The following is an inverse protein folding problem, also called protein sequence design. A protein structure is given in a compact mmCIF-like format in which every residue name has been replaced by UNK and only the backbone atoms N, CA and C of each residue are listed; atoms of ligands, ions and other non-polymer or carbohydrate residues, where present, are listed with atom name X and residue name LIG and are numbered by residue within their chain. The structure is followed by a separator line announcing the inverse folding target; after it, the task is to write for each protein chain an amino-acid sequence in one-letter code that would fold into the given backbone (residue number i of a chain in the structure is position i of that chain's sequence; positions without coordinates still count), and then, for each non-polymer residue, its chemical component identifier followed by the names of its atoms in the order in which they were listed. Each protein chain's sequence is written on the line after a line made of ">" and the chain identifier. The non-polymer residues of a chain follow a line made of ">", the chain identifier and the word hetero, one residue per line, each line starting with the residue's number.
data_IF_381046643919
#
_entry.id   IF_381046643919
#
_cell.length_a   1.000
_cell.length_b   1.000
_cell.length_c   1.000
_cell.angle_alpha   90.00
_cell.angle_beta   90.00
_cell.angle_gamma   90.00
#
_symmetry.space_group_name_H-M   'P 1'
#
loop_
_entity.id
_entity.type
_entity.pdbx_description
1 polymer ?
#
# COMPACT_ATOMS: atom_id res chain seq x y z
N UNK A 1 -14.48 -20.63 3.15
CA UNK A 1 -15.83 -19.71 3.49
C UNK A 1 -16.57 -18.96 4.64
N UNK A 2 -15.87 -17.53 4.13
CA UNK A 2 -16.28 -16.75 5.40
C UNK A 2 -17.95 -15.85 4.99
N UNK A 3 -18.17 -16.14 5.83
CA UNK A 3 -19.68 -15.58 5.83
C UNK A 3 -20.20 -14.10 5.46
N UNK A 4 -20.43 -13.84 4.15
CA UNK A 4 -20.97 -12.57 3.86
C UNK A 4 -22.01 -11.49 4.46
N UNK A 5 -21.80 -11.30 6.07
CA UNK A 5 -22.74 -10.71 6.53
C UNK A 5 -22.96 -9.18 6.36
N UNK A 6 -24.14 -8.56 5.56
CA UNK A 6 -24.01 -7.39 5.84
C UNK A 6 -23.42 -6.06 4.83
N UNK A 7 -23.26 -5.39 4.35
CA UNK A 7 -22.64 -4.11 3.45
C UNK A 7 -21.97 -3.55 4.36
N UNK A 8 -20.28 -3.82 4.14
CA UNK A 8 -19.54 -3.32 5.40
C UNK A 8 -19.67 -1.94 5.25
N UNK A 9 -20.36 -0.82 6.31
CA UNK A 9 -19.80 0.87 6.19
C UNK A 9 -18.61 1.24 5.84
N UNK A 10 -17.48 0.74 6.68
CA UNK A 10 -16.29 1.39 6.33
C UNK A 10 -15.85 0.91 4.63
N UNK A 11 -15.93 -0.42 4.49
CA UNK A 11 -15.53 -0.59 3.03
C UNK A 11 -16.42 0.24 2.17
N UNK A 12 -17.84 0.20 2.17
CA UNK A 12 -18.22 1.26 1.73
C UNK A 12 -18.15 2.87 1.22
N UNK A 13 -17.76 3.30 2.35
CA UNK A 13 -16.91 4.54 2.50
C UNK A 13 -15.69 4.41 1.92
N UNK A 14 -15.07 3.46 1.99
CA UNK A 14 -13.31 3.39 1.06
C UNK A 14 -14.08 3.45 -0.28
N UNK A 15 -14.97 2.56 -0.56
CA UNK A 15 -15.24 2.37 -2.20
C UNK A 15 -15.71 3.77 -2.37
N UNK A 16 -16.69 4.94 -1.75
CA UNK A 16 -16.86 5.91 -2.47
C UNK A 16 -15.94 6.72 -2.51
N UNK A 17 -15.23 6.63 -1.98
CA UNK A 17 -13.73 7.41 -1.91
C UNK A 17 -12.71 7.13 -3.51
N UNK A 18 -13.02 5.80 -3.28
CA UNK A 18 -12.25 5.09 -4.48
C UNK A 18 -13.16 5.86 -6.23
N UNK A 19 -14.05 5.58 -5.66
CA UNK A 19 -15.29 6.15 -7.03
C UNK A 19 -14.72 7.41 -7.31
N UNK A 20 -14.80 8.62 -6.40
CA UNK A 20 -14.27 9.88 -6.28
C UNK A 20 -13.11 10.38 -7.15
N UNK A 21 -12.29 9.18 -7.33
CA UNK A 21 -11.16 9.23 -7.82
C UNK A 21 -11.01 9.14 -9.01
N UNK A 22 -12.11 8.40 -9.68
CA UNK A 22 -12.42 8.84 -11.09
C UNK A 22 -11.02 7.88 -12.02
N UNK A 23 -11.09 6.76 -11.42
CA UNK A 23 -10.22 6.01 -12.17
C UNK A 23 -10.21 4.98 -13.05
N UNK A 24 -9.57 4.63 -13.93
CA UNK A 24 -10.32 3.23 -14.38
C UNK A 24 -10.89 2.25 -13.91
N UNK A 25 -11.86 1.28 -14.08
CA UNK A 25 -12.18 0.32 -13.29
C UNK A 25 -11.60 -0.69 -14.09
N UNK A 26 -11.55 -0.84 -15.34
CA UNK A 26 -10.58 -2.00 -15.41
C UNK A 26 -8.96 -2.36 -14.99
N UNK A 27 -8.69 -1.11 -14.29
CA UNK A 27 -6.98 -1.46 -13.33
C UNK A 27 -7.68 -2.30 -12.29
N UNK A 28 -8.86 -2.43 -11.70
CA UNK A 28 -9.42 -3.10 -10.58
C UNK A 28 -9.51 -4.77 -10.94
N UNK A 29 -9.88 -5.37 -9.94
CA UNK A 29 -10.00 -7.07 -9.59
C UNK A 29 -10.83 -7.02 -8.38
N UNK A 30 -12.53 -6.95 -8.69
CA UNK A 30 -13.34 -6.78 -7.31
C UNK A 30 -13.40 -7.94 -6.46
N UNK A 31 -12.90 -9.03 -7.29
CA UNK A 31 -12.39 -10.85 -6.67
C UNK A 31 -11.63 -10.48 -5.45
N UNK A 32 -10.86 -9.77 -5.92
CA UNK A 32 -9.68 -9.55 -4.71
C UNK A 32 -10.11 -7.95 -3.23
N UNK A 33 -10.94 -7.97 -3.40
CA UNK A 33 -11.61 -6.71 -2.12
C UNK A 33 -11.32 -7.19 -0.76
N UNK A 34 -10.96 -6.59 0.12
CA UNK A 34 -11.04 -7.21 1.53
C UNK A 34 -10.80 -5.46 2.03
N UNK A 35 -11.83 -6.10 3.17
CA UNK A 35 -11.89 -4.67 4.30
C UNK A 35 -11.28 -5.41 5.72
N UNK A 36 -10.31 -4.99 6.22
CA UNK A 36 -9.95 -5.25 7.51
C UNK A 36 -9.80 -4.28 8.76
N UNK A 37 -11.37 -3.76 8.78
CA UNK A 37 -11.97 -3.38 9.75
C UNK A 37 -11.97 -4.29 10.77
N UNK A 38 -12.38 -3.77 12.20
CA UNK A 38 -13.11 -4.58 12.86
C UNK A 38 -13.80 -5.97 12.86
N UNK A 39 -15.00 -5.50 12.04
CA UNK A 39 -16.16 -6.22 11.42
C UNK A 39 -15.58 -6.97 10.63
N UNK A 40 -15.16 -7.05 9.56
CA UNK A 40 -14.26 -7.60 8.41
C UNK A 40 -13.56 -8.47 8.47
N UNK A 41 -12.66 -7.71 9.46
CA UNK A 41 -11.79 -8.92 10.06
C UNK A 41 -10.96 -8.75 11.72
N UNK A 42 -11.87 -9.59 12.29
CA UNK A 42 -12.33 -9.39 13.85
C UNK A 42 -10.30 -9.47 14.62
N UNK A 43 -10.60 -8.80 15.94
CA UNK A 43 -9.22 -8.95 16.31
C UNK A 43 -8.57 -9.79 16.91
N UNK A 44 -9.92 -10.98 16.95
CA UNK A 44 -9.48 -12.28 17.33
C UNK A 44 -8.72 -13.01 16.06
N UNK A 45 -8.62 -12.60 15.02
CA UNK A 45 -7.68 -12.98 14.20
C UNK A 45 -6.42 -12.46 13.92
N UNK A 46 -5.09 -13.31 13.37
CA UNK A 46 -4.02 -13.28 12.87
C UNK A 46 -3.71 -11.64 12.49
N UNK A 47 -2.76 -10.91 13.27
CA UNK A 47 -1.89 -9.51 13.08
C UNK A 47 -0.75 -9.75 12.27
N UNK A 48 -0.72 -10.85 11.64
CA UNK A 48 0.38 -11.11 10.73
C UNK A 48 0.20 -12.67 9.95
N UNK A 49 0.53 -12.32 8.81
CA UNK A 49 1.32 -14.41 7.57
C UNK A 49 1.87 -13.88 7.21
N UNK A 50 2.76 -15.64 7.00
CA UNK A 50 4.02 -16.00 6.26
C UNK A 50 3.47 -16.29 4.79
N UNK A 51 3.81 -15.28 3.80
CA UNK A 51 3.67 -15.44 2.51
C UNK A 51 5.37 -15.62 1.90
N UNK A 52 5.48 -16.91 1.17
CA UNK A 52 7.00 -16.89 0.24
C UNK A 52 7.94 -17.05 1.35
N UNK A 53 8.02 -17.54 2.30
CA UNK A 53 8.92 -17.15 3.93
C UNK A 53 9.14 -16.27 4.42
N UNK A 54 7.92 -15.38 4.37
CA UNK A 54 8.61 -13.85 4.93
C UNK A 54 7.16 -13.35 5.20
N UNK A 55 7.58 -12.68 7.02
CA UNK A 55 6.71 -12.27 7.57
C UNK A 55 5.92 -10.79 7.31
N UNK A 56 5.09 -10.62 7.20
CA UNK A 56 4.53 -8.96 6.76
C UNK A 56 2.83 -8.65 7.82
N UNK A 57 2.61 -7.54 8.11
CA UNK A 57 1.54 -7.15 9.23
C UNK A 57 0.51 -6.73 8.39
N UNK A 58 -0.77 -7.62 8.87
CA UNK A 58 -1.80 -7.52 8.55
C UNK A 58 -2.52 -5.88 8.73
N UNK A 59 -2.79 -5.03 7.38
CA UNK A 59 -3.30 -3.88 7.11
C UNK A 59 -4.48 -4.12 8.14
N UNK A 60 -4.54 -3.95 9.41
CA UNK A 60 -5.76 -3.42 10.36
C UNK A 60 -6.22 -2.15 10.25
N UNK A 61 -7.57 -1.71 10.31
CA UNK A 61 -8.13 -0.81 9.68
C UNK A 61 -7.76 0.06 8.39
N UNK A 62 -7.39 -0.45 7.25
CA UNK A 62 -7.77 -0.23 5.57
C UNK A 62 -8.90 -1.17 5.02
N UNK A 63 -8.95 -0.93 4.10
CA UNK A 63 -9.82 -1.51 2.90
C UNK A 63 -8.73 -1.61 1.76
N UNK A 64 -8.72 -3.05 1.25
CA UNK A 64 -7.75 -3.14 0.00
C UNK A 64 -8.59 -2.93 -0.58
N UNK A 65 -8.39 -2.25 -2.33
CA UNK A 65 -9.09 -2.95 -3.67
C UNK A 65 -8.29 -3.89 -4.64
N UNK A 66 -8.55 -5.00 -5.06
CA UNK A 66 -7.44 -5.72 -5.88
C UNK A 66 -7.21 -5.04 -6.95
N UNK A 67 -6.15 -4.72 -7.64
CA UNK A 67 -5.66 -4.79 -8.69
C UNK A 67 -5.49 -5.57 -9.65
N UNK A 68 -6.06 -5.36 -11.05
CA UNK A 68 -5.24 -6.15 -12.25
C UNK A 68 -3.84 -6.10 -11.96
N UNK A 69 -3.68 -7.48 -12.37
CA UNK A 69 -2.34 -7.65 -12.21
C UNK A 69 -2.11 -9.25 -13.94
N UNK A 70 -1.07 -8.64 -14.62
CA UNK A 70 -0.72 -9.29 -15.88
C UNK A 70 -0.73 -11.20 -15.45
N UNK A 71 -1.57 -11.79 -16.19
CA UNK A 71 -1.88 -13.45 -15.39
C UNK A 71 -0.98 -14.06 -16.20
N UNK A 72 -0.08 -13.98 -17.37
CA UNK A 72 0.84 -14.08 -17.93
C UNK A 72 2.16 -14.35 -17.04
N UNK A 73 2.48 -13.00 -16.94
CA UNK A 73 3.67 -12.78 -15.93
C UNK A 73 3.46 -13.33 -14.64
N UNK A 74 2.37 -13.07 -14.23
CA UNK A 74 1.79 -13.79 -12.91
C UNK A 74 2.43 -15.59 -12.50
N UNK A 75 2.03 -15.90 -13.77
CA UNK A 75 1.99 -17.40 -13.84
C UNK A 75 3.67 -17.98 -14.13
N UNK A 76 4.07 -17.22 -15.20
CA UNK A 76 5.51 -17.74 -15.31
C UNK A 76 6.70 -17.28 -14.09
N UNK A 77 6.88 -16.16 -13.56
CA UNK A 77 7.52 -15.49 -12.19
C UNK A 77 6.78 -16.41 -10.63
N UNK A 78 5.60 -17.08 -10.82
CA UNK A 78 5.27 -17.71 -9.88
C UNK A 78 4.56 -16.57 -8.44
N UNK A 79 3.93 -15.51 -8.81
CA UNK A 79 4.54 -14.18 -8.17
C UNK A 79 3.80 -14.46 -6.55
N UNK A 80 2.29 -15.12 -7.09
CA UNK A 80 1.83 -15.47 -5.76
C UNK A 80 2.41 -16.32 -4.94
N UNK A 81 3.28 -17.23 -5.25
CA UNK A 81 3.65 -18.62 -4.68
C UNK A 81 5.09 -18.09 -3.95
N UNK A 82 6.34 -17.18 -4.73
CA UNK A 82 7.58 -16.82 -4.18
C UNK A 82 7.35 -15.53 -3.99
N UNK A 83 7.00 -14.78 -4.36
CA UNK A 83 7.23 -13.14 -3.86
C UNK A 83 6.65 -12.67 -2.57
N UNK A 84 7.71 -11.95 -1.58
CA UNK A 84 7.04 -11.62 -0.46
C UNK A 84 6.29 -10.40 -0.67
N UNK A 85 4.98 -10.25 0.60
CA UNK A 85 4.37 -9.15 0.60
C UNK A 85 4.85 -8.16 1.52
N UNK A 86 4.73 -6.69 0.60
CA UNK A 86 5.07 -4.99 1.23
C UNK A 86 4.28 -4.65 0.50
N UNK A 87 4.71 -3.46 1.41
CA UNK A 87 3.67 -2.11 1.11
C UNK A 87 4.67 -0.54 0.80
N UNK A 88 4.09 -0.04 0.19
CA UNK A 88 4.60 1.25 -0.48
C UNK A 88 3.98 2.46 -0.03
N UNK A 89 4.08 3.09 0.34
CA UNK A 89 3.61 4.41 0.89
C UNK A 89 3.81 5.78 -0.23
N UNK A 90 2.68 6.32 -0.64
CA UNK A 90 2.75 7.24 -1.86
C UNK A 90 1.58 8.09 -1.74
N UNK A 91 1.81 9.24 -3.00
CA UNK A 91 0.40 9.84 -2.56
C UNK A 91 -0.65 9.23 -3.57
N UNK A 92 -2.00 9.95 -3.86
CA UNK A 92 -2.93 9.71 -4.56
C UNK A 92 -2.41 9.47 -5.95
N UNK A 93 -1.86 10.55 -6.85
CA UNK A 93 -1.47 10.61 -7.86
C UNK A 93 -0.85 10.24 -8.09
N UNK A 94 0.54 9.50 -7.44
CA UNK A 94 1.24 8.57 -7.75
C UNK A 94 1.20 7.20 -7.35
N UNK A 95 -0.06 7.08 -6.79
CA UNK A 95 0.08 6.05 -6.70
C UNK A 95 -1.49 5.52 -8.08
N UNK A 96 -1.85 6.34 -8.69
CA UNK A 96 -2.44 6.28 -10.21
C UNK A 96 -1.81 6.07 -10.87
N UNK A 97 -0.53 6.71 -11.01
CA UNK A 97 0.60 6.24 -12.19
C UNK A 97 1.06 5.41 -11.92
N UNK A 98 1.35 4.84 -10.35
CA UNK A 98 2.42 3.51 -10.42
C UNK A 98 1.24 2.28 -11.17
N UNK A 99 0.03 2.26 -10.76
CA UNK A 99 -1.22 1.34 -11.12
C UNK A 99 -1.66 0.99 -12.48
N UNK A 100 -1.66 2.77 -13.21
CA UNK A 100 -1.82 2.73 -14.64
C UNK A 100 -1.15 2.04 -15.53
N UNK A 101 0.65 2.97 -14.80
CA UNK A 101 1.37 1.83 -15.78
C UNK A 101 2.15 0.66 -15.37
N UNK A 102 1.57 0.56 -14.62
CA UNK A 102 1.99 -1.09 -13.71
C UNK A 102 3.56 -1.49 -13.28
N UNK A 103 4.12 0.22 -13.10
CA UNK A 103 5.24 -0.22 -13.07
C UNK A 103 5.92 1.50 -11.80
N UNK A 104 6.57 0.96 -11.14
CA UNK A 104 7.02 1.95 -9.88
C UNK A 104 7.95 3.14 -10.30
N UNK A 105 7.34 4.11 -10.20
CA UNK A 105 8.47 5.50 -10.10
C UNK A 105 9.61 5.43 -9.79
N UNK A 106 10.87 6.23 -10.07
CA UNK A 106 11.67 6.39 -8.80
C UNK A 106 11.99 7.80 -9.21
N UNK A 107 12.78 8.62 -8.22
CA UNK A 107 12.81 10.39 -8.32
C UNK A 107 13.17 10.99 -9.84
N UNK A 108 12.95 11.51 -10.50
CA UNK A 108 13.32 11.87 -11.46
C UNK A 108 12.02 11.60 -12.66
N UNK A 109 11.32 10.39 -12.32
CA UNK A 109 10.11 10.05 -13.54
C UNK A 109 9.02 11.44 -13.35
N UNK A 110 8.19 11.07 -14.24
CA UNK A 110 6.76 11.90 -14.65
C UNK A 110 5.69 11.28 -14.22
N UNK A 111 4.87 11.51 -13.27
CA UNK A 111 3.44 11.08 -12.92
C UNK A 111 2.40 11.62 -14.36
N UNK A 112 1.51 10.50 -14.52
CA UNK A 112 0.24 10.94 -15.16
C UNK A 112 -0.16 12.11 -15.35
N UNK A 113 0.08 13.05 -14.32
CA UNK A 113 -0.63 14.83 -14.25
C UNK A 113 0.70 15.42 -14.82
N UNK A 114 2.02 14.85 -15.12
CA UNK A 114 3.26 15.80 -15.65
C UNK A 114 4.06 16.24 -14.88
N UNK A 115 3.40 15.90 -13.07
CA UNK A 115 4.76 16.29 -11.99
C UNK A 115 5.75 15.54 -11.73
N UNK A 116 6.75 15.96 -11.83
CA UNK A 116 7.96 15.41 -11.84
C UNK A 116 8.28 15.03 -10.16
N UNK A 117 8.85 13.30 -10.37
CA UNK A 117 8.79 13.14 -8.77
C UNK A 117 10.39 13.29 -8.39
N UNK A 118 10.23 14.26 -6.89
CA UNK A 118 11.16 15.00 -6.50
C UNK A 118 12.01 15.02 -5.42
N UNK A 119 13.11 14.43 -5.15
CA UNK A 119 13.97 14.17 -4.05
C UNK A 119 13.08 14.63 -3.00
N UNK A 120 12.01 14.12 -2.03
CA UNK A 120 11.97 14.52 -0.95
C UNK A 120 13.27 15.41 -0.04
N UNK A 121 13.04 16.40 0.82
CA UNK A 121 13.89 16.96 1.93
C UNK A 121 14.16 15.86 2.72
N UNK A 122 15.41 15.67 3.09
CA UNK A 122 16.01 14.72 4.02
C UNK A 122 16.31 13.08 3.19
N UNK A 123 15.92 13.23 2.34
CA UNK A 123 16.47 12.28 1.36
C UNK A 123 17.82 12.33 1.02
N UNK A 124 19.20 11.10 1.01
CA UNK A 124 20.16 10.90 0.21
C UNK A 124 20.04 11.19 -1.08
N UNK A 125 21.11 12.40 -1.41
CA UNK A 125 21.18 12.66 -2.77
C UNK A 125 21.93 11.39 -3.36
N UNK A 126 21.24 11.42 -4.24
CA UNK A 126 21.88 10.13 -5.91
C UNK A 126 20.95 8.34 -5.37
N UNK A 127 20.08 8.35 -4.10
CA UNK A 127 19.52 7.27 -3.98
C UNK A 127 18.44 6.67 -4.76
N UNK A 128 18.20 6.78 -5.74
CA UNK A 128 16.98 6.21 -6.90
C UNK A 128 16.88 5.23 -6.35
N UNK A 129 16.16 4.75 -5.32
CA UNK A 129 15.33 3.24 -4.87
C UNK A 129 13.82 3.43 -4.89
N UNK A 130 13.20 2.79 -4.76
CA UNK A 130 11.73 2.03 -4.57
C UNK A 130 12.15 1.61 -3.04
N UNK A 131 11.19 2.30 -2.44
CA UNK A 131 11.30 1.79 -1.02
C UNK A 131 9.69 0.69 -0.17
N UNK A 132 9.62 -0.05 -0.09
CA UNK A 132 8.57 -0.81 0.74
C UNK A 132 9.02 -1.21 2.01
N UNK A 133 8.20 -1.65 2.43
CA UNK A 133 7.84 -2.56 4.08
C UNK A 133 7.06 -3.49 4.24
N UNK A 134 7.54 -4.70 4.84
CA UNK A 134 6.60 -5.46 5.50
C UNK A 134 5.33 -5.07 6.33
N UNK A 135 5.70 -3.79 6.60
CA UNK A 135 4.18 -3.32 7.76
C UNK A 135 3.95 -1.82 7.42
N UNK A 136 2.31 -1.95 7.25
CA UNK A 136 1.84 -0.72 7.04
C UNK A 136 2.31 0.31 7.35
N UNK A 137 2.53 0.26 9.06
CA UNK A 137 2.74 1.19 10.24
C UNK A 137 3.43 1.75 9.39
N UNK A 138 5.22 1.42 8.86
CA UNK A 138 5.77 2.48 8.28
C UNK A 138 5.06 3.12 6.94
N UNK A 139 4.95 2.36 6.15
CA UNK A 139 4.32 2.85 4.79
C UNK A 139 3.14 4.09 5.10
N UNK A 140 2.70 3.66 5.99
CA UNK A 140 2.01 4.71 6.14
C UNK A 140 2.16 6.22 7.39
N UNK A 141 3.44 6.70 7.19
CA UNK A 141 3.87 7.86 7.75
C UNK A 141 3.48 8.96 6.91
N UNK A 142 3.42 9.93 7.63
CA UNK A 142 2.96 10.99 7.00
C UNK A 142 4.14 11.11 5.74
N UNK A 143 5.07 11.31 5.96
CA UNK A 143 6.38 11.83 5.41
C UNK A 143 6.09 11.09 3.61
N UNK A 144 5.77 9.84 4.10
CA UNK A 144 5.65 8.37 2.74
C UNK A 144 3.95 8.70 2.11
N UNK A 145 3.54 9.12 3.14
CA UNK A 145 1.53 8.60 2.44
C UNK A 145 1.20 9.81 2.75
N UNK A 146 1.28 11.22 2.56
CA UNK A 146 0.96 12.35 2.72
C UNK A 146 -0.67 11.90 2.73
N UNK A 147 -1.65 12.61 3.97
CA UNK A 147 -3.35 12.20 3.37
C UNK A 147 -3.54 13.64 2.52
N UNK A 148 -5.13 13.30 2.20
CA UNK A 148 -6.05 14.38 1.41
C UNK A 148 -7.54 14.24 2.10
N UNK A 149 -7.71 15.27 2.45
CA UNK A 149 -9.15 15.33 2.56
C UNK A 149 -10.45 14.96 1.73
N UNK A 150 -11.48 14.24 2.34
CA UNK A 150 -12.89 13.76 1.65
C UNK A 150 -13.77 14.15 2.39
N UNK A 151 -14.85 14.73 1.49
CA UNK A 151 -16.25 14.75 2.56
C UNK A 151 -16.93 13.37 2.07
N UNK A 152 -17.59 12.37 2.46
CA UNK A 152 -18.45 11.09 2.07
C UNK A 152 -19.82 12.25 1.93
N UNK A 153 -20.58 11.90 0.97
CA UNK A 153 -21.71 11.84 0.68
C UNK A 153 -22.63 11.20 0.72
N UNK A 154 -22.54 9.74 1.68
CA UNK A 154 -22.98 8.81 2.28
C UNK A 154 -23.18 9.31 3.92
N UNK A 155 -22.23 10.08 4.35
CA UNK A 155 -22.13 10.08 5.98
C UNK A 155 -22.07 11.59 5.95
N UNK A 156 -22.36 12.84 4.90
CA UNK A 156 -21.65 14.34 5.12
C UNK A 156 -20.79 14.42 5.81
N UNK A 157 -19.79 13.76 6.39
CA UNK A 157 -18.93 13.97 7.35
C UNK A 157 -17.39 13.80 6.55
N UNK A 158 -16.63 14.27 7.32
CA UNK A 158 -14.99 15.12 6.59
C UNK A 158 -14.16 14.17 7.09
N UNK A 159 -13.28 13.26 6.15
CA UNK A 159 -12.07 12.32 6.72
C UNK A 159 -10.94 12.65 5.69
N UNK A 160 -9.92 12.26 6.71
CA UNK A 160 -8.53 12.38 6.23
C UNK A 160 -8.19 10.91 5.69
N UNK A 161 -7.89 11.04 4.57
CA UNK A 161 -7.38 9.36 3.70
C UNK A 161 -6.01 9.16 3.44
N UNK A 162 -5.81 8.26 3.27
CA UNK A 162 -4.26 7.78 2.97
C UNK A 162 -4.59 6.59 2.46
N UNK A 163 -3.74 6.53 1.11
CA UNK A 163 -3.38 5.02 0.45
C UNK A 163 -1.97 4.83 0.62
N UNK A 164 -1.54 3.44 0.59
CA UNK A 164 -0.88 2.65 0.82
C UNK A 164 -1.47 1.38 -0.75
N UNK A 165 0.04 1.02 -0.98
CA UNK A 165 -0.14 -0.08 -2.10
C UNK A 165 0.48 -1.15 -1.75
N UNK A 166 -0.40 -2.13 -1.47
CA UNK A 166 0.18 -3.67 -1.22
C UNK A 166 0.87 -4.14 -2.33
N UNK A 167 2.09 -4.49 -2.53
CA UNK A 167 3.19 -5.20 -3.63
C UNK A 167 3.18 -6.45 -3.09
N UNK A 168 3.60 -7.70 -4.08
CA UNK A 168 4.45 -8.69 -4.22
C UNK A 168 5.90 -8.26 -4.59
N UNK A 169 6.93 -8.45 -4.16
CA UNK A 169 8.08 -8.08 -4.56
C UNK A 169 9.14 -9.20 -4.50
N UNK A 170 10.20 -9.35 -5.62
CA UNK A 170 11.12 -10.72 -5.84
C UNK A 170 11.99 -10.88 -4.82
N UNK A 171 12.29 -12.29 -4.48
CA UNK A 171 13.31 -12.34 -3.77
C UNK A 171 14.34 -12.04 -3.98
N UNK A 172 15.70 -11.72 -3.81
CA UNK A 172 16.91 -11.46 -4.24
C UNK A 172 16.84 -10.34 -4.33
N UNK A 173 16.28 -9.11 -5.16
CA UNK A 173 16.17 -7.84 -6.01
C UNK A 173 16.05 -6.79 -4.72
N UNK A 174 16.32 -7.18 -3.90
CA UNK A 174 15.89 -6.05 -2.78
C UNK A 174 16.93 -6.56 -1.34
N UNK A 175 17.66 -5.17 -0.46
CA UNK A 175 17.94 -5.08 0.50
C UNK A 175 17.48 -4.99 1.87
N UNK A 176 17.00 -5.17 3.18
CA UNK A 176 16.60 -4.80 3.97
C UNK A 176 17.23 -4.27 5.22
N UNK A 177 17.03 -2.58 5.44
CA UNK A 177 17.73 -1.74 6.27
C UNK A 177 16.93 -1.36 7.57
N UNK A 178 17.94 -0.41 8.21
CA UNK A 178 16.75 0.23 9.78
C UNK A 178 15.94 1.14 8.96
N UNK A 179 15.13 1.83 9.90
CA UNK A 179 14.33 2.83 9.26
C UNK A 179 15.28 4.50 9.60
N UNK A 180 14.31 5.10 8.50
CA UNK A 180 15.12 6.20 7.90
C UNK A 180 14.67 7.69 8.50
N UNK A 181 13.74 7.37 9.06
CA UNK A 181 12.97 8.84 9.59
C UNK A 181 13.25 9.22 10.80
N UNK A 182 13.83 9.07 11.48
CA UNK A 182 15.05 9.21 13.01
C UNK A 182 14.08 8.88 13.64
N UNK A 183 13.12 8.06 14.09
CA UNK A 183 12.72 7.39 14.90
C UNK A 183 13.32 7.20 16.08
N UNK A 184 14.33 7.10 16.60
CA UNK A 184 14.84 6.81 17.59
C UNK A 184 14.73 5.51 18.48
N UNK A 185 14.30 6.09 19.64
CA UNK A 185 13.75 4.51 20.20
C UNK A 185 12.13 4.37 20.43
N UNK A 186 11.47 4.93 19.21
CA UNK A 186 9.98 5.04 19.16
C UNK A 186 9.85 3.72 18.54
N UNK A 187 9.44 2.87 19.00
CA UNK A 187 9.02 1.86 18.16
C UNK A 187 7.66 2.00 17.11
N UNK A 188 8.46 1.56 15.93
CA UNK A 188 7.34 1.92 14.63
C UNK A 188 6.03 1.11 14.55
N UNK A 189 6.36 -0.18 14.32
CA UNK A 189 5.32 -1.26 14.10
C UNK A 189 5.50 -2.14 15.86
N UNK A 190 4.77 -2.71 16.33
CA UNK A 190 4.88 -3.36 17.34
C UNK A 190 5.67 -5.22 16.48
N UNK A 191 5.55 -5.49 15.89
CA UNK A 191 6.05 -6.82 15.70
C UNK A 191 7.13 -6.29 14.68
N UNK A 192 7.64 -5.68 13.46
CA UNK A 192 8.44 -5.64 12.84
C UNK A 192 9.58 -4.66 13.52
N UNK A 193 10.82 -5.36 13.79
CA UNK A 193 11.49 -4.40 14.39
C UNK A 193 12.00 -2.93 13.48
N UNK A 194 12.46 -2.09 13.95
CA UNK A 194 13.04 -1.13 13.14
C UNK A 194 14.07 -0.88 12.53
N UNK A 195 14.58 -1.84 12.87
CA UNK A 195 16.35 -2.30 12.11
C UNK A 195 15.62 -3.25 10.67
N UNK A 196 14.50 -3.60 10.75
CA UNK A 196 13.86 -3.89 9.23
C UNK A 196 12.60 -4.00 8.79
N UNK A 197 12.73 -2.88 8.96
CA UNK A 197 11.05 -2.29 8.87
C UNK A 197 11.67 -1.82 7.50
N UNK A 198 12.64 -0.90 6.68
CA UNK A 198 12.58 -0.46 5.30
C UNK A 198 12.99 -1.65 4.35
N UNK A 199 12.57 -1.84 3.30
CA UNK A 199 13.00 -2.40 2.27
C UNK A 199 13.34 -1.81 1.18
N UNK A 200 14.80 -1.82 0.37
CA UNK A 200 14.95 -1.06 -0.66
C UNK A 200 15.15 -2.16 -2.46
N UNK A 201 15.16 -1.14 -2.81
CA UNK A 201 15.64 -1.82 -4.32
C UNK A 201 16.44 -0.55 -5.85
N UNK A 202 17.01 -1.63 -6.27
CA UNK A 202 17.27 -0.28 -7.68
C UNK A 202 17.02 -1.38 -9.09
N UNK A 203 16.12 -2.44 -8.40
CA UNK A 203 15.83 -3.66 -9.52
C UNK A 203 14.44 -2.95 -9.92
N UNK A 204 14.38 -2.64 -11.63
CA UNK A 204 12.94 -2.07 -11.89
C UNK A 204 12.56 -3.50 -12.41
N UNK A 205 10.94 -3.44 -12.39
CA UNK A 205 10.16 -4.72 -12.41
C UNK A 205 10.15 -5.69 -11.58
N UNK A 206 10.62 -5.58 -10.35
CA UNK A 206 10.89 -6.49 -8.98
C UNK A 206 9.99 -6.65 -8.00
N UNK A 207 8.88 -5.05 -8.15
CA UNK A 207 7.64 -5.03 -7.56
C UNK A 207 6.61 -5.41 -8.53
N UNK A 208 5.11 -5.78 -7.65
CA UNK A 208 4.09 -5.82 -8.70
C UNK A 208 3.22 -4.88 -7.67
N UNK A 209 2.34 -4.42 -8.23
CA UNK A 209 1.14 -3.58 -7.07
C UNK A 209 -0.21 -4.62 -7.52
N UNK A 210 -0.39 -5.09 -5.87
CA UNK A 210 -1.62 -5.90 -6.31
C UNK A 210 -2.72 -5.96 -5.53
N UNK A 211 -2.91 -4.32 -4.61
CA UNK A 211 -3.75 -3.92 -3.84
C UNK A 211 -3.45 -2.34 -3.62
N UNK A 212 -4.61 -1.57 -3.76
CA UNK A 212 -4.68 -0.42 -3.16
C UNK A 212 -5.31 -0.54 -1.89
N UNK A 213 -4.89 0.07 -0.89
CA UNK A 213 -5.15 0.06 0.78
C UNK A 213 -5.46 1.37 0.53
N UNK A 214 -6.64 1.72 1.22
CA UNK A 214 -7.40 2.99 1.45
C UNK A 214 -7.89 2.56 3.11
N UNK A 215 -7.28 3.82 4.00
CA UNK A 215 -7.46 4.41 4.91
C UNK A 215 -8.12 5.60 4.89
N UNK A 216 -9.51 5.83 5.70
CA UNK A 216 -10.56 6.72 6.24
C UNK A 216 -10.06 6.98 7.88
N UNK A 217 -9.83 7.96 8.11
CA UNK A 217 -10.05 8.82 9.48
C UNK A 217 -10.68 9.98 9.58
N UNK A 218 -11.90 9.76 9.99
CA UNK A 218 -12.75 10.68 10.68
C UNK A 218 -12.28 12.07 11.27
N UNK A 219 -11.83 13.65 10.75
CA UNK A 219 -12.01 14.96 11.06
C UNK A 219 -13.19 15.21 11.83
N UNK A 220 -13.05 15.08 13.71
CA UNK A 220 -13.84 16.01 14.24
C UNK A 220 -14.11 17.36 13.48
#
# INVERSE_FOLDING_TARGET
>A
DAKVSGSCKYKSLCAEYLKSLNWNEALFDRRFNRCYCSNCYPDSWDNTLVEAGSLYVIPRSWCRFGLQVDKVRSNVDHIWRDWIVTYHGTSVEAAHSIVAHRQFLIPGDKCIDGEKIAILPGHIKEKYHIYTSPTIAYSSIPCYCPSKQFRSKITNKLYDVRIVIQCRQKPGTFQVQQETIGAGNKRICPIIPNSQVEIFTTVRASIIPYGLLIHLAEIS
#
